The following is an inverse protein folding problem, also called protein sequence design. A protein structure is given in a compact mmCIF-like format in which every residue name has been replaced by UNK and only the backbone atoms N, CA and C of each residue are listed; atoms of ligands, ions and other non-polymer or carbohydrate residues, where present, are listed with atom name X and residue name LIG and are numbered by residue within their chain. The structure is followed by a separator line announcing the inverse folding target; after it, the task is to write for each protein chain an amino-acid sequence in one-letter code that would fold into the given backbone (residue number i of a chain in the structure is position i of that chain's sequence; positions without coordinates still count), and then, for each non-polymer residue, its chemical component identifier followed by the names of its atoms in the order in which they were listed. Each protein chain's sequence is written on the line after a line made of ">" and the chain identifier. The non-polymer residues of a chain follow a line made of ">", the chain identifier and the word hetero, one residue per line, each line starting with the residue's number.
data_IF_436110650867
#
_entry.id   IF_436110650867
#
_cell.length_a   1.000
_cell.length_b   1.000
_cell.length_c   1.000
_cell.angle_alpha   90.00
_cell.angle_beta   90.00
_cell.angle_gamma   90.00
#
_symmetry.space_group_name_H-M   'P 1'
#
loop_
_entity.id
_entity.type
_entity.pdbx_description
1 polymer ?
#
# COMPACT_ATOMS: atom_id res chain seq x y z
N UNK A 1 -14.62 9.31 0.39
CA UNK A 1 -13.69 8.04 1.55
C UNK A 1 -12.79 9.29 1.95
N UNK A 2 -12.16 9.20 2.97
CA UNK A 2 -11.61 10.02 3.65
C UNK A 2 -10.38 9.14 4.70
N UNK A 3 -9.03 9.04 4.81
CA UNK A 3 -8.31 8.95 4.77
C UNK A 3 -7.27 9.68 5.85
N UNK A 4 -7.37 9.22 6.83
CA UNK A 4 -6.64 10.47 8.19
C UNK A 4 -6.09 10.14 9.53
N UNK A 5 -4.77 10.43 9.18
CA UNK A 5 -3.85 9.97 10.76
C UNK A 5 -3.97 11.29 11.73
N UNK A 6 -3.62 11.30 12.73
CA UNK A 6 -4.06 12.60 13.55
C UNK A 6 -2.55 11.82 14.97
N UNK A 7 -2.06 13.06 14.55
CA UNK A 7 -0.90 13.28 16.16
C UNK A 7 -0.12 11.71 16.09
N UNK A 8 0.37 11.26 14.97
CA UNK A 8 0.93 10.50 14.92
C UNK A 8 2.32 10.49 15.27
N UNK A 9 2.66 9.63 16.43
CA UNK A 9 3.97 9.58 17.15
C UNK A 9 4.53 8.41 16.81
N UNK A 10 5.36 8.33 16.28
CA UNK A 10 6.65 6.66 16.31
C UNK A 10 8.10 7.07 17.47
N UNK A 11 8.05 6.58 18.19
CA UNK A 11 9.49 5.83 18.94
C UNK A 11 9.82 4.84 18.97
N UNK A 12 10.88 4.69 18.82
CA UNK A 12 11.89 3.86 19.10
C UNK A 12 12.92 3.56 20.08
N UNK A 13 12.73 3.00 21.25
CA UNK A 13 13.49 3.72 22.82
C UNK A 13 13.20 4.94 23.03
N UNK A 14 14.86 4.96 23.02
CA UNK A 14 14.56 6.87 23.23
C UNK A 14 14.47 7.45 22.36
N UNK A 15 14.57 7.05 21.07
CA UNK A 15 14.78 8.18 19.42
C UNK A 15 13.23 8.25 19.25
N UNK A 16 12.79 9.44 19.60
CA UNK A 16 11.24 10.11 18.40
C UNK A 16 11.52 10.11 17.09
N UNK A 17 11.17 9.03 16.43
CA UNK A 17 11.35 9.32 15.14
C UNK A 17 10.31 10.06 14.31
N UNK A 18 8.59 10.18 14.57
CA UNK A 18 7.74 10.69 14.32
C UNK A 18 7.61 11.60 15.36
N UNK A 19 7.43 12.63 15.29
CA UNK A 19 6.70 13.33 16.67
C UNK A 19 5.34 14.67 16.66
N UNK A 20 4.45 13.78 15.77
CA UNK A 20 3.12 14.10 15.89
C UNK A 20 2.52 14.71 14.46
N UNK A 21 2.88 13.84 13.84
CA UNK A 21 2.27 14.34 12.37
C UNK A 21 0.87 13.63 11.78
N UNK A 22 -0.01 14.76 11.57
CA UNK A 22 -1.52 15.06 10.96
C UNK A 22 -1.28 14.98 9.59
N UNK A 23 -2.10 14.09 8.75
CA UNK A 23 -2.34 14.06 7.63
C UNK A 23 -3.80 13.27 7.20
N UNK A 24 -4.20 13.88 6.44
CA UNK A 24 -5.74 13.83 5.39
C UNK A 24 -5.11 13.52 3.96
N UNK A 25 -6.07 12.56 3.50
CA UNK A 25 -6.71 12.73 1.76
C UNK A 25 -7.95 12.37 1.93
N UNK A 26 -8.59 12.92 0.62
CA UNK A 26 -9.94 12.78 0.36
C UNK A 26 -9.85 11.62 -0.56
N UNK A 27 -11.07 11.18 -0.96
CA UNK A 27 -11.00 10.73 -2.46
C UNK A 27 -11.21 11.86 -3.75
N UNK A 28 -10.15 11.38 -4.73
CA UNK A 28 -9.68 11.88 -5.51
C UNK A 28 -8.66 13.14 -5.18
N UNK A 29 -8.21 13.39 -4.20
CA UNK A 29 -7.15 13.94 -4.00
C UNK A 29 -5.44 13.57 -3.96
N UNK A 30 -4.87 14.15 -4.34
CA UNK A 30 -2.95 13.90 -4.20
C UNK A 30 -2.33 14.52 -2.87
N UNK A 31 -2.23 13.84 -2.08
CA UNK A 31 -1.52 14.83 -0.92
C UNK A 31 0.15 14.20 -0.89
N UNK A 32 1.23 15.74 -1.04
CA UNK A 32 2.35 15.25 -0.93
C UNK A 32 2.93 15.53 0.58
N UNK A 33 3.50 14.56 0.87
CA UNK A 33 4.16 14.49 2.27
C UNK A 33 5.89 15.07 2.10
N UNK A 34 6.20 16.33 1.80
CA UNK A 34 7.34 16.61 2.42
C UNK A 34 8.38 16.66 3.57
N UNK A 35 9.65 16.80 3.11
CA UNK A 35 10.64 16.93 4.37
C UNK A 35 12.23 16.22 4.11
N UNK A 36 12.78 16.53 5.05
CA UNK A 36 14.32 16.37 4.64
C UNK A 36 14.40 14.62 4.96
N UNK A 37 15.63 13.86 4.23
CA UNK A 37 15.84 12.64 4.65
C UNK A 37 16.07 12.51 6.08
N UNK A 38 15.45 11.34 7.09
CA UNK A 38 15.65 11.08 8.68
C UNK A 38 14.40 11.89 8.99
N UNK A 39 13.44 12.45 8.15
CA UNK A 39 12.45 13.85 8.89
C UNK A 39 11.17 12.66 9.36
N UNK A 40 11.15 11.17 9.22
CA UNK A 40 9.64 10.66 9.58
C UNK A 40 8.99 9.87 8.76
N UNK A 41 9.38 10.42 7.10
CA UNK A 41 8.58 10.34 6.25
C UNK A 41 7.39 9.18 5.99
N UNK A 42 8.63 8.21 5.46
CA UNK A 42 8.32 6.63 5.40
C UNK A 42 8.06 5.76 6.59
N UNK A 43 8.43 6.31 7.74
CA UNK A 43 7.47 5.78 8.95
C UNK A 43 6.12 6.24 8.86
N UNK A 44 5.97 7.83 8.56
CA UNK A 44 4.35 7.88 8.63
C UNK A 44 3.58 7.21 7.90
N UNK A 45 3.66 6.71 6.59
CA UNK A 45 3.49 6.19 5.61
C UNK A 45 3.38 4.35 5.97
N UNK A 46 4.23 3.91 6.64
CA UNK A 46 4.38 2.43 7.11
C UNK A 46 3.15 2.66 8.43
N UNK A 47 2.82 3.47 9.07
CA UNK A 47 2.10 3.89 10.27
C UNK A 47 0.29 3.75 9.20
N UNK A 48 0.39 4.60 8.58
CA UNK A 48 -0.79 5.14 7.93
C UNK A 48 -1.00 3.26 7.33
N UNK A 49 -0.39 2.65 6.62
CA UNK A 49 -0.86 1.34 5.67
C UNK A 49 -0.41 0.11 6.51
N UNK A 50 0.09 0.37 7.94
CA UNK A 50 -0.52 -1.00 8.69
C UNK A 50 0.79 -1.49 9.16
N UNK A 51 1.84 -1.24 8.22
CA UNK A 51 3.30 -2.36 8.51
C UNK A 51 3.90 -1.63 9.64
N UNK A 52 3.83 -0.55 10.25
CA UNK A 52 4.43 -0.15 11.81
C UNK A 52 3.18 0.31 12.61
N UNK A 53 2.82 -0.12 13.44
CA UNK A 53 2.22 0.26 14.59
C UNK A 53 2.94 1.71 15.02
N UNK A 54 1.68 3.16 15.34
CA UNK A 54 2.08 4.24 16.03
C UNK A 54 2.43 4.04 17.54
N UNK A 55 3.47 4.42 17.94
CA UNK A 55 3.07 4.42 19.60
C UNK A 55 2.29 5.18 20.36
N UNK A 56 1.83 6.41 19.54
CA UNK A 56 0.36 7.37 19.52
C UNK A 56 -0.27 7.91 18.81
N UNK A 57 -1.59 8.55 18.71
CA UNK A 57 -1.87 9.21 17.57
C UNK A 57 -2.84 8.15 17.16
N UNK A 58 -3.96 8.13 16.07
CA UNK A 58 -4.93 7.66 15.84
C UNK A 58 -5.00 7.78 13.76
N UNK A 59 -5.56 6.97 13.21
CA UNK A 59 -5.36 6.45 12.05
C UNK A 59 -7.19 6.19 12.00
N UNK A 60 -7.47 6.90 11.13
CA UNK A 60 -9.14 6.60 10.31
C UNK A 60 -9.47 6.77 9.24
N UNK A 61 -10.24 5.50 8.33
CA UNK A 61 -10.99 5.83 7.29
C UNK A 61 -12.56 5.92 7.21
N UNK A 62 -12.87 7.20 6.87
CA UNK A 62 -14.06 7.70 7.19
C UNK A 62 -14.34 8.23 9.11
N UNK A 63 -15.53 7.31 9.62
CA UNK A 63 -15.78 7.29 10.59
C UNK A 63 -15.22 5.88 11.54
N UNK A 64 -14.67 5.40 10.96
CA UNK A 64 -14.26 4.19 11.66
C UNK A 64 -12.47 3.99 11.88
N UNK A 65 -12.25 3.71 13.12
CA UNK A 65 -10.49 3.50 13.52
C UNK A 65 -10.39 2.54 13.28
N UNK A 66 -8.59 2.81 12.05
CA UNK A 66 -8.46 1.71 11.56
C UNK A 66 -7.05 1.51 12.54
N UNK A 67 -6.43 2.23 13.59
CA UNK A 67 -5.21 2.17 13.90
C UNK A 67 -4.27 1.10 14.67
N UNK A 68 -5.31 -0.21 15.15
CA UNK A 68 -4.93 -1.24 15.23
C UNK A 68 -5.35 -2.29 14.44
N UNK A 69 -5.79 -1.86 13.15
CA UNK A 69 -5.77 -2.90 11.95
C UNK A 69 -4.43 -3.23 11.06
N UNK A 70 -4.30 -4.43 10.81
CA UNK A 70 -3.22 -5.12 10.14
C UNK A 70 -3.41 -4.89 8.79
N UNK A 71 -2.27 -4.75 7.93
CA UNK A 71 -2.21 -4.06 6.75
C UNK A 71 -2.99 -4.79 5.61
N UNK A 72 -3.14 -6.39 5.70
CA UNK A 72 -4.12 -6.88 4.98
C UNK A 72 -5.95 -6.48 5.02
N UNK A 73 -6.09 -6.42 6.09
CA UNK A 73 -7.51 -5.76 6.59
C UNK A 73 -7.87 -4.24 6.00
N UNK A 74 -6.59 -3.41 6.30
CA UNK A 74 -6.98 -2.21 5.35
C UNK A 74 -6.51 -2.46 4.25
N UNK A 75 -6.03 -3.46 3.25
CA UNK A 75 -6.27 -3.33 2.03
C UNK A 75 -7.59 -4.01 1.46
N UNK A 76 -8.23 -4.88 2.80
CA UNK A 76 -9.83 -5.50 2.39
C UNK A 76 -10.68 -4.12 2.25
N UNK A 77 -10.51 -2.66 2.88
CA UNK A 77 -11.11 -1.63 3.30
C UNK A 77 -10.82 -0.70 1.98
N UNK A 78 -10.07 -0.59 0.91
CA UNK A 78 -9.58 -0.45 -0.05
C UNK A 78 -8.01 0.68 -0.33
N UNK A 79 -7.56 0.57 1.14
CA UNK A 79 -6.28 1.26 0.99
C UNK A 79 -5.07 0.29 0.49
N UNK A 80 -4.23 0.72 -0.55
CA UNK A 80 -3.54 0.09 -1.44
C UNK A 80 -2.00 0.42 -1.04
N UNK A 81 -0.87 -0.07 -1.19
CA UNK A 81 0.18 0.50 -0.88
C UNK A 81 1.66 0.09 -1.88
N UNK A 82 1.57 1.01 -2.37
CA UNK A 82 3.08 0.95 -3.36
C UNK A 82 4.35 1.20 -2.69
N UNK A 83 5.24 0.07 -2.81
CA UNK A 83 6.58 0.24 -2.19
C UNK A 83 7.65 0.49 -3.14
N UNK A 84 8.21 1.56 -2.31
CA UNK A 84 9.86 2.21 -3.23
C UNK A 84 10.38 0.88 -3.74
N UNK A 85 10.74 -0.18 -3.30
CA UNK A 85 11.15 -1.34 -3.96
C UNK A 85 10.45 -1.72 -4.51
N UNK A 86 10.86 -2.69 -5.46
CA UNK A 86 10.00 -3.38 -6.59
C UNK A 86 9.51 -4.86 -5.79
N UNK A 87 8.15 -5.00 -5.47
CA UNK A 87 8.03 -5.86 -4.72
C UNK A 87 6.64 -7.18 -5.51
N UNK A 88 7.68 -7.63 -6.46
CA UNK A 88 7.36 -8.85 -7.19
C UNK A 88 8.17 -10.00 -6.82
N UNK A 89 7.44 -10.98 -7.04
CA UNK A 89 7.46 -12.52 -7.28
C UNK A 89 9.04 -12.70 -8.43
N UNK A 90 10.17 -12.25 -8.02
CA UNK A 90 11.37 -12.66 -8.83
C UNK A 90 11.53 -13.45 -9.85
N UNK A 91 11.10 -15.03 -9.60
CA UNK A 91 10.79 -15.72 -10.08
C UNK A 91 9.29 -16.38 -10.69
N UNK A 92 8.53 -15.95 -11.12
CA UNK A 92 7.59 -15.91 -11.36
C UNK A 92 7.03 -14.75 -12.77
N UNK A 93 6.40 -15.17 -13.72
CA UNK A 93 5.94 -14.29 -14.49
C UNK A 93 5.09 -13.32 -14.34
N UNK A 94 5.73 -12.10 -15.18
CA UNK A 94 4.50 -10.94 -14.98
C UNK A 94 3.15 -11.30 -14.34
N UNK A 95 2.69 -12.25 -15.73
CA UNK A 95 1.41 -12.82 -15.71
C UNK A 95 1.05 -13.43 -14.47
N UNK A 96 2.08 -14.67 -14.06
CA UNK A 96 1.86 -15.55 -12.74
C UNK A 96 1.67 -14.23 -11.67
N UNK A 97 2.30 -13.32 -11.49
CA UNK A 97 2.51 -11.94 -10.74
C UNK A 97 1.60 -11.67 -10.55
N UNK A 98 0.43 -11.01 -11.22
CA UNK A 98 -0.83 -10.33 -11.47
C UNK A 98 -2.05 -11.54 -11.35
N UNK A 99 -2.17 -12.94 -11.42
CA UNK A 99 -2.39 -13.97 -10.99
C UNK A 99 -2.82 -14.18 -9.94
N UNK A 100 -1.38 -14.13 -9.07
CA UNK A 100 -1.40 -14.49 -7.25
C UNK A 100 -2.08 -13.39 -6.85
N UNK A 101 -2.02 -12.07 -7.32
CA UNK A 101 -3.09 -10.58 -6.76
C UNK A 101 -4.33 -11.50 -7.05
N UNK A 102 -4.69 -11.44 -8.05
CA UNK A 102 -6.21 -11.66 -8.46
C UNK A 102 -6.91 -12.84 -7.85
N UNK A 103 -6.27 -14.18 -7.35
CA UNK A 103 -6.44 -15.44 -6.58
C UNK A 103 -7.27 -14.96 -5.27
N UNK A 104 -6.41 -13.43 -4.96
CA UNK A 104 -6.80 -13.15 -3.47
C UNK A 104 -8.16 -12.29 -3.67
N UNK A 105 -8.99 -12.31 -4.66
CA UNK A 105 -9.96 -11.34 -5.03
C UNK A 105 -11.11 -12.53 -5.02
N UNK A 106 -12.42 -11.97 -4.50
CA UNK A 106 -13.68 -12.59 -4.71
C UNK A 106 -13.93 -13.32 -6.47
N UNK A 107 -12.81 -12.76 -6.97
CA UNK A 107 -13.44 -12.89 -8.72
C UNK A 107 -13.84 -14.86 -9.05
N UNK A 108 -14.28 -15.54 -9.78
CA UNK A 108 -14.32 -16.43 -10.39
C UNK A 108 -12.97 -17.06 -11.29
N UNK A 109 -12.13 -17.93 -11.47
CA UNK A 109 -11.01 -17.74 -12.51
C UNK A 109 -11.09 -17.71 -13.74
N UNK A 110 -12.91 -17.72 -13.59
CA UNK A 110 -12.68 -16.63 -16.00
C UNK A 110 -12.13 -15.22 -15.67
N UNK A 111 -13.04 -14.65 -14.72
CA UNK A 111 -13.18 -13.32 -13.96
C UNK A 111 -11.52 -12.43 -13.76
N UNK A 112 -10.77 -13.74 -13.04
CA UNK A 112 -9.51 -13.26 -12.73
C UNK A 112 -8.49 -13.33 -14.04
N UNK A 113 -9.19 -14.15 -15.25
CA UNK A 113 -8.11 -14.64 -16.31
C UNK A 113 -8.48 -13.47 -17.16
N UNK A 114 -9.68 -12.81 -17.41
CA UNK A 114 -10.34 -12.16 -18.26
C UNK A 114 -9.70 -10.24 -17.58
N UNK A 115 -9.50 -10.26 -16.20
CA UNK A 115 -9.28 -8.98 -15.23
C UNK A 115 -7.20 -9.42 -15.56
N UNK A 116 -6.88 -10.31 -15.96
CA UNK A 116 -5.39 -9.97 -15.92
C UNK A 116 -4.93 -9.83 -17.43
N UNK A 117 -5.84 -10.13 -18.21
CA UNK A 117 -5.44 -9.68 -19.91
C UNK A 117 -5.86 -8.30 -20.09
N UNK A 118 -7.13 -7.65 -19.60
CA UNK A 118 -6.96 -6.14 -19.60
C UNK A 118 -5.56 -5.47 -18.36
N UNK A 119 -5.70 -6.20 -18.00
CA UNK A 119 -4.21 -5.03 -16.72
C UNK A 119 -3.40 -5.15 -17.55
N UNK A 120 -2.73 -6.48 -18.80
CA UNK A 120 -1.72 -6.24 -19.10
C UNK A 120 -1.79 -5.51 -20.26
N UNK A 121 -2.92 -5.93 -21.19
CA UNK A 121 -3.17 -4.55 -22.29
C UNK A 121 -2.67 -2.95 -21.47
N UNK A 122 -3.63 -3.23 -20.59
CA UNK A 122 -3.94 -1.07 -19.92
C UNK A 122 -2.11 -0.67 -19.76
N UNK A 123 -1.37 -2.08 -19.13
CA UNK A 123 -0.32 -1.67 -18.81
C UNK A 123 1.15 -1.90 -19.66
N UNK A 124 0.91 -2.74 -21.51
CA UNK A 124 1.44 -2.02 -22.28
C UNK A 124 2.63 -3.77 -22.02
N UNK A 125 2.01 -4.72 -21.25
CA UNK A 125 2.88 -5.49 -20.72
C UNK A 125 3.11 -6.88 -21.78
N UNK A 126 2.21 -6.86 -22.89
CA UNK A 126 2.44 -7.98 -23.76
C UNK A 126 3.48 -8.62 -24.00
N UNK A 127 4.53 -7.96 -24.10
CA UNK A 127 5.85 -8.28 -25.00
C UNK A 127 6.77 -8.46 -23.69
N UNK A 128 6.02 -8.65 -22.44
CA UNK A 128 7.16 -9.25 -21.53
C UNK A 128 5.88 -10.04 -20.44
N UNK A 129 4.78 -10.62 -20.93
CA UNK A 129 3.84 -11.28 -20.23
C UNK A 129 4.15 -12.17 -19.59
N UNK A 130 5.10 -13.02 -20.45
CA UNK A 130 5.54 -14.50 -20.09
C UNK A 130 7.06 -14.31 -19.20
N UNK A 131 7.91 -13.33 -19.51
CA UNK A 131 9.38 -12.54 -18.65
C UNK A 131 9.14 -13.08 -17.30
N UNK A 132 9.83 -13.70 -16.20
CA UNK A 132 10.13 -13.60 -15.45
C UNK A 132 10.37 -12.12 -15.11
N UNK A 133 10.06 -11.92 -13.44
CA UNK A 133 10.09 -10.62 -12.98
C UNK A 133 11.63 -10.31 -12.49
N UNK A 134 12.43 -10.92 -12.39
CA UNK A 134 14.00 -10.37 -11.79
C UNK A 134 14.62 -9.97 -13.11
N UNK A 135 13.54 -10.66 -14.36
CA UNK A 135 14.54 -10.07 -15.78
C UNK A 135 14.22 -9.02 -16.18
N UNK A 136 13.02 -7.94 -15.79
CA UNK A 136 12.59 -6.47 -15.76
C UNK A 136 13.13 -5.50 -15.59
#
# INVERSE_FOLDING_TARGET
>A
MILRGENLIKEYGPKKVVKGVSVQVEQGEIVGLLGPNGAGKTTSFYMIVGLVKPTSGKIFLDKQEITNDAMYRRAQKGIGYLAQEASVFRKLSVEENIMGVLQLTNLSRREQQIKCDELIEEFSLQHVRKNRGDLL
#
